data_IF_391047050686
#
_entry.id   IF_391047050686
#
_cell.length_a   1.000
_cell.length_b   1.000
_cell.length_c   1.000
_cell.angle_alpha   90.00
_cell.angle_beta   90.00
_cell.angle_gamma   90.00
#
_symmetry.space_group_name_H-M   'P 1'
#
loop_
_entity.id
_entity.type
_entity.pdbx_description
1 polymer ?
#
# COMPACT_ATOMS: atom_id res chain seq x y z
N UNK A 1 12.34 19.51 7.48
CA UNK A 1 11.91 18.16 7.40
C UNK A 1 10.66 17.54 6.41
N UNK A 2 10.74 16.58 5.76
CA UNK A 2 9.69 16.24 4.95
C UNK A 2 9.04 14.84 5.30
N UNK A 3 8.81 14.36 6.02
CA UNK A 3 8.71 13.10 6.49
C UNK A 3 7.02 13.89 6.65
N UNK A 4 6.03 13.06 6.53
CA UNK A 4 4.25 13.05 6.95
C UNK A 4 4.31 12.04 7.55
N UNK A 5 3.85 12.41 9.16
CA UNK A 5 2.57 11.37 10.02
C UNK A 5 1.39 11.91 9.90
N UNK A 6 0.71 10.84 9.94
CA UNK A 6 -0.77 11.46 10.19
C UNK A 6 -1.91 10.86 10.64
N UNK A 7 -1.82 11.05 11.55
CA UNK A 7 -2.94 10.35 13.02
C UNK A 7 -4.05 10.37 12.69
N UNK A 8 -5.06 9.41 12.52
CA UNK A 8 -6.29 9.31 12.17
C UNK A 8 -6.94 7.97 13.05
N UNK A 9 -6.74 9.16 14.96
CA UNK A 9 -7.44 7.92 15.69
C UNK A 9 -8.46 7.57 15.64
N UNK A 10 -9.74 8.45 15.05
CA UNK A 10 -10.88 7.71 14.86
C UNK A 10 -10.93 6.33 13.78
N UNK A 11 -10.11 6.27 13.03
CA UNK A 11 -10.08 4.98 11.81
C UNK A 11 -9.13 4.15 13.09
N UNK A 12 -8.65 4.22 13.60
CA UNK A 12 -7.12 3.71 14.03
C UNK A 12 -6.02 3.38 13.43
N UNK A 13 -5.96 4.73 12.81
CA UNK A 13 -5.05 4.08 11.69
C UNK A 13 -3.76 5.37 11.69
N UNK A 14 -2.24 5.17 11.61
CA UNK A 14 -1.48 5.99 11.82
C UNK A 14 -0.89 6.24 10.42
N UNK A 15 -0.83 6.97 9.15
CA UNK A 15 -0.04 7.15 7.97
C UNK A 15 1.08 7.99 7.93
N UNK A 16 2.21 7.10 7.34
CA UNK A 16 3.49 7.58 7.61
C UNK A 16 3.96 7.24 5.59
N UNK A 17 4.53 8.51 5.29
CA UNK A 17 4.36 9.04 3.85
C UNK A 17 6.03 9.60 4.23
N UNK A 18 6.90 8.83 2.91
CA UNK A 18 7.99 10.09 2.70
C UNK A 18 7.79 10.17 1.27
N UNK A 19 7.57 11.62 1.19
CA UNK A 19 7.56 12.10 -0.25
C UNK A 19 5.77 11.54 -0.74
N UNK A 20 6.07 10.71 -1.51
CA UNK A 20 4.84 9.92 -2.01
C UNK A 20 4.56 7.97 -1.78
N UNK A 21 5.56 7.62 -1.14
CA UNK A 21 5.81 6.22 -0.48
C UNK A 21 4.30 6.40 1.40
N UNK A 22 3.35 6.05 0.86
CA UNK A 22 2.40 5.76 1.25
C UNK A 22 2.45 4.19 2.64
N UNK A 23 2.46 4.56 3.81
CA UNK A 23 2.30 3.22 4.41
C UNK A 23 1.79 3.22 5.38
N UNK A 24 1.00 2.41 6.35
CA UNK A 24 -0.16 2.70 6.92
C UNK A 24 0.29 2.11 8.20
N UNK A 25 -0.27 2.25 9.60
CA UNK A 25 -0.06 1.71 10.65
C UNK A 25 -1.65 1.05 10.96
N UNK A 26 -1.91 0.06 11.01
CA UNK A 26 -3.15 -0.47 11.43
C UNK A 26 -2.98 -0.66 13.11
N UNK A 27 -3.95 -0.08 14.27
CA UNK A 27 -3.75 -0.53 15.41
C UNK A 27 -5.22 -1.26 16.38
N UNK A 28 -4.23 -2.05 16.78
CA UNK A 28 -5.45 -3.20 16.98
C UNK A 28 -4.64 -3.72 18.38
N UNK A 29 -5.82 -3.92 19.62
CA UNK A 29 -5.34 -4.31 20.96
C UNK A 29 -4.68 -3.87 21.52
N UNK A 30 -3.23 -4.67 21.59
CA UNK A 30 -1.97 -4.65 22.13
C UNK A 30 -0.80 -4.06 21.31
N UNK A 31 -1.29 -4.15 19.65
CA UNK A 31 -0.36 -4.11 18.71
C UNK A 31 -1.03 -3.50 17.90
N UNK A 32 -0.46 -4.00 16.53
CA UNK A 32 0.03 -3.14 15.10
C UNK A 32 -0.21 -4.04 14.09
N UNK A 33 -0.90 -4.05 12.53
CA UNK A 33 -0.52 -4.14 11.59
C UNK A 33 -0.18 -3.18 10.80
N UNK A 34 1.15 -3.44 10.05
CA UNK A 34 2.01 -2.43 8.81
C UNK A 34 1.60 -2.54 7.54
N UNK A 35 0.59 -1.70 6.41
CA UNK A 35 0.24 -2.06 5.56
C UNK A 35 1.06 -1.41 4.82
N UNK A 36 2.20 -1.96 3.87
CA UNK A 36 3.15 -1.34 3.15
C UNK A 36 4.15 -1.27 4.07
N UNK A 37 5.34 -1.87 3.82
CA UNK A 37 6.63 -1.46 4.32
C UNK A 37 7.30 -0.26 3.92
N UNK A 38 6.65 0.06 2.66
CA UNK A 38 7.70 1.14 1.55
C UNK A 38 9.35 0.90 1.39
N UNK A 39 10.30 1.84 1.00
CA UNK A 39 11.80 1.92 0.91
C UNK A 39 12.23 1.27 1.75
N UNK A 40 13.35 0.72 1.93
CA UNK A 40 14.18 0.34 3.68
C UNK A 40 14.29 1.13 4.34
N UNK A 41 14.72 2.78 3.78
CA UNK A 41 14.42 4.03 4.53
C UNK A 41 13.25 4.24 5.56
N UNK A 42 12.56 4.07 4.48
CA UNK A 42 10.93 4.29 5.34
C UNK A 42 10.43 3.47 6.25
N UNK A 43 11.51 2.52 6.60
CA UNK A 43 11.29 1.35 7.74
C UNK A 43 11.53 1.71 8.88
N UNK A 44 12.79 2.80 8.77
CA UNK A 44 13.39 3.28 9.64
C UNK A 44 12.04 4.32 10.15
N UNK A 45 11.63 5.22 9.44
CA UNK A 45 10.55 6.01 9.48
C UNK A 45 9.52 5.23 10.40
N UNK A 46 8.71 4.37 9.64
CA UNK A 46 8.20 3.20 10.72
C UNK A 46 8.45 2.75 12.01
N UNK A 47 9.44 2.48 12.09
CA UNK A 47 9.99 1.62 13.28
C UNK A 47 9.78 2.77 14.37
N UNK A 48 10.44 4.01 13.98
CA UNK A 48 10.33 5.58 14.81
C UNK A 48 8.40 5.75 15.67
N UNK A 49 8.01 5.31 14.84
CA UNK A 49 6.28 5.66 15.00
C UNK A 49 5.97 4.60 15.49
N UNK A 50 6.14 2.84 15.61
CA UNK A 50 5.63 2.07 16.33
C UNK A 50 6.19 2.23 17.84
N UNK A 51 7.80 2.81 17.73
CA UNK A 51 8.30 2.82 19.09
C UNK A 51 7.45 3.81 20.08
N UNK A 52 6.99 4.84 19.30
CA UNK A 52 6.12 5.99 19.80
C UNK A 52 4.54 5.22 20.44
N UNK A 53 3.83 4.37 19.96
CA UNK A 53 2.99 3.75 19.89
C UNK A 53 3.00 2.82 21.03
N UNK A 54 4.00 2.48 20.87
CA UNK A 54 4.17 0.77 21.97
C UNK A 54 3.86 -0.50 21.35
N UNK A 55 3.77 -1.58 22.18
CA UNK A 55 2.85 -3.03 21.40
C UNK A 55 3.89 -3.42 20.65
N UNK A 56 3.25 -4.41 20.02
CA UNK A 56 3.78 -5.41 19.04
C UNK A 56 3.65 -5.22 17.53
N UNK A 57 4.48 -5.51 16.73
CA UNK A 57 3.96 -5.67 15.26
C UNK A 57 3.00 -7.13 15.41
N UNK A 58 1.96 -6.78 14.76
CA UNK A 58 1.33 -8.20 14.76
C UNK A 58 1.33 -9.00 13.18
N UNK A 59 1.94 -8.07 12.49
CA UNK A 59 1.69 -8.57 10.79
C UNK A 59 2.52 -7.27 10.10
N UNK A 60 3.22 -7.40 9.28
CA UNK A 60 3.49 -6.65 7.81
C UNK A 60 3.09 -7.39 6.81
N UNK A 61 2.32 -6.38 5.93
CA UNK A 61 1.23 -6.93 4.44
C UNK A 61 1.90 -5.63 3.76
N UNK A 62 1.66 -6.22 2.81
CA UNK A 62 1.72 -5.35 1.32
C UNK A 62 0.78 -5.51 0.72
N UNK A 63 0.50 -4.24 -0.05
CA UNK A 63 -0.83 -4.81 -1.00
C UNK A 63 -0.35 -5.02 -2.37
N UNK A 64 0.91 -5.54 -3.42
CA UNK A 64 1.52 -5.71 -3.84
C UNK A 64 3.23 -6.09 -4.30
N UNK A 65 3.69 -6.46 -4.88
CA UNK A 65 5.21 -7.01 -4.40
C UNK A 65 6.35 -5.66 -5.38
N UNK A 66 5.26 -4.22 -5.75
CA UNK A 66 6.27 -3.19 -5.87
C UNK A 66 7.34 -2.95 -4.69
N UNK A 67 8.75 -2.42 -5.20
CA UNK A 67 9.63 -2.68 -4.46
C UNK A 67 9.47 -1.07 -3.43
N UNK A 68 8.45 -0.32 -3.75
CA UNK A 68 8.55 1.22 -2.80
C UNK A 68 7.00 0.63 -2.19
N UNK A 69 6.83 -0.95 -2.31
CA UNK A 69 5.38 -1.29 -1.05
C UNK A 69 6.00 -2.56 -0.34
N UNK A 70 7.03 -3.24 -0.82
CA UNK A 70 7.50 -4.43 -0.27
C UNK A 70 8.99 -4.60 0.23
N UNK A 71 9.75 -3.38 -0.02
CA UNK A 71 11.50 -3.47 0.24
C UNK A 71 11.77 -3.57 1.54
N UNK A 72 10.93 -2.26 2.16
CA UNK A 72 11.05 -2.04 3.39
C UNK A 72 10.50 -3.44 4.56
N UNK A 73 10.07 -4.19 4.14
CA UNK A 73 9.52 -5.12 4.95
C UNK A 73 10.50 -6.34 6.21
N UNK A 74 11.49 -6.36 5.09
CA UNK A 74 12.63 -7.17 5.60
C UNK A 74 13.41 -6.47 6.62
N UNK A 75 13.56 -5.17 6.72
CA UNK A 75 14.48 -4.53 7.58
C UNK A 75 13.32 -3.94 8.98
N UNK A 76 12.15 -4.14 8.50
CA UNK A 76 10.95 -3.82 9.79
C UNK A 76 11.38 -4.99 10.35
N UNK A 77 10.46 -6.20 9.70
CA UNK A 77 10.74 -7.34 10.61
C UNK A 77 12.04 -7.99 11.28
N UNK A 78 13.01 -7.26 10.69
CA UNK A 78 14.45 -7.76 11.76
C UNK A 78 14.64 -6.73 13.09
N UNK A 79 14.08 -5.63 13.27
CA UNK A 79 13.47 -4.56 14.09
C UNK A 79 12.39 -5.13 14.88
N UNK A 80 11.55 -5.76 14.28
CA UNK A 80 9.98 -6.29 14.99
C UNK A 80 9.36 -7.71 14.15
N UNK A 81 10.48 -8.66 14.80
CA UNK A 81 9.70 -10.04 14.60
C UNK A 81 7.95 -10.19 14.09
N UNK A 82 7.52 -10.39 13.29
CA UNK A 82 6.37 -10.59 12.85
C UNK A 82 6.42 -11.41 11.25
N UNK A 83 4.71 -11.56 11.05
CA UNK A 83 4.34 -12.33 10.67
C UNK A 83 4.50 -11.59 8.80
N UNK A 84 4.76 -12.31 7.80
CA UNK A 84 4.85 -11.42 6.41
C UNK A 84 3.64 -12.11 5.56
N UNK A 85 3.08 -11.16 5.47
CA UNK A 85 1.82 -11.32 4.04
C UNK A 85 1.54 -10.40 3.22
N UNK A 86 2.15 -11.25 2.10
CA UNK A 86 2.03 -10.70 0.87
C UNK A 86 0.49 -11.17 -0.16
N UNK A 87 0.50 -10.51 -1.23
CA UNK A 87 -0.91 -10.89 -1.88
C UNK A 87 -0.12 -12.82 -2.40
N UNK A 88 -1.43 -14.08 -2.50
CA UNK A 88 -1.13 -15.23 -2.89
C UNK A 88 -0.44 -15.03 -4.33
N UNK A 89 -0.79 -14.24 -5.23
CA UNK A 89 -0.19 -13.84 -6.38
C UNK A 89 1.37 -13.69 -6.27
N UNK A 90 1.83 -12.36 -5.62
CA UNK A 90 2.89 -12.13 -5.68
C UNK A 90 3.83 -13.29 -5.00
N UNK A 91 3.23 -14.22 -4.15
CA UNK A 91 4.17 -15.58 -3.84
C UNK A 91 4.69 -16.58 -4.91
N UNK A 92 4.50 -16.16 -5.75
CA UNK A 92 4.36 -16.90 -7.37
C UNK A 92 5.46 -16.22 -8.19
N UNK A 93 5.66 -15.22 -7.80
CA UNK A 93 7.09 -14.47 -8.16
C UNK A 93 8.13 -14.25 -7.23
N UNK A 94 8.28 -15.24 -6.20
CA UNK A 94 9.59 -14.85 -5.40
C UNK A 94 10.64 -15.72 -5.49
N UNK A 95 10.59 -16.72 -7.00
CA UNK A 95 11.77 -17.53 -6.91
C UNK A 95 12.60 -16.20 -8.34
N UNK A 96 12.14 -15.27 -8.99
CA UNK A 96 12.61 -14.67 -9.34
C UNK A 96 11.68 -14.52 -10.88
N UNK A 97 10.41 -14.73 -10.88
CA UNK A 97 9.63 -14.63 -12.09
C UNK A 97 9.01 -13.33 -12.00
N UNK A 98 8.79 -12.80 -13.42
CA UNK A 98 8.32 -11.43 -13.89
C UNK A 98 7.16 -11.17 -14.06
N UNK A 99 6.46 -10.08 -13.24
CA UNK A 99 5.20 -10.43 -13.08
C UNK A 99 4.65 -9.23 -13.93
N UNK A 100 3.31 -8.78 -14.47
CA UNK A 100 2.79 -8.13 -14.89
C UNK A 100 2.83 -6.78 -14.52
N UNK A 101 3.75 -5.94 -14.96
CA UNK A 101 3.76 -4.53 -14.08
C UNK A 101 4.20 -3.62 -15.31
N UNK A 102 3.24 -2.25 -14.73
CA UNK A 102 3.41 -1.11 -16.00
C UNK A 102 4.86 -1.13 -16.31
N UNK A 103 4.88 -0.21 -17.72
CA UNK A 103 6.10 -0.04 -18.07
C UNK A 103 6.42 1.70 -17.51
N UNK A 104 8.47 1.80 -17.60
CA UNK A 104 8.58 3.46 -17.28
C UNK A 104 7.56 4.78 -17.72
N UNK A 105 7.16 4.24 -19.36
CA UNK A 105 6.65 5.44 -19.61
C UNK A 105 5.16 5.42 -19.02
N UNK A 106 4.57 4.17 -18.58
CA UNK A 106 3.24 4.74 -17.92
C UNK A 106 3.41 4.97 -16.51
N UNK A 107 4.70 4.54 -15.64
CA UNK A 107 4.85 4.68 -14.26
C UNK A 107 4.56 6.38 -14.37
N UNK A 108 5.78 7.11 -15.03
CA UNK A 108 5.31 9.02 -15.10
C UNK A 108 4.35 9.37 -15.08
N UNK A 109 3.59 8.78 -15.62
CA UNK A 109 1.71 9.47 -15.77
C UNK A 109 1.27 9.67 -13.90
N UNK A 110 2.05 9.09 -13.00
CA UNK A 110 1.60 9.39 -11.43
C UNK A 110 2.39 11.20 -11.19
N UNK A 111 3.02 12.00 -12.17
CA UNK A 111 3.53 13.01 -11.99
C UNK A 111 2.50 13.46 -11.15
N UNK A 112 0.77 13.91 -11.04
CA UNK A 112 0.29 14.52 -10.46
C UNK A 112 0.43 14.80 -8.69
N UNK A 113 0.72 13.04 -8.41
CA UNK A 113 0.58 12.58 -7.18
C UNK A 113 2.02 13.06 -6.67
N UNK A 114 3.12 13.27 -7.42
CA UNK A 114 4.51 14.04 -6.67
C UNK A 114 4.37 15.37 -6.50
N UNK A 115 3.32 16.02 -6.86
CA UNK A 115 3.54 17.66 -6.68
C UNK A 115 2.48 17.75 -5.59
N UNK A 116 2.08 16.86 -5.15
CA UNK A 116 0.69 16.96 -4.26
C UNK A 116 1.06 16.95 -2.91
N UNK A 117 2.35 16.05 -2.85
CA UNK A 117 2.77 15.68 -1.18
C UNK A 117 4.19 16.96 -1.18
N UNK A 118 4.77 16.74 0.04
CA UNK A 118 5.64 17.60 0.52
C UNK A 118 7.01 17.17 -0.14
N UNK A 119 7.99 17.42 -0.67
CA UNK A 119 8.99 16.50 -1.85
C UNK A 119 10.32 16.69 -0.67
N UNK A 120 10.35 15.05 -0.65
CA UNK A 120 11.50 14.81 -0.08
C UNK A 120 13.01 13.93 -0.89
N UNK A 121 13.83 14.93 0.08
CA UNK A 121 15.49 14.04 -1.08
C UNK A 121 15.71 12.89 -0.92
N UNK A 122 15.41 11.99 0.25
CA UNK A 122 15.60 11.03 0.54
C UNK A 122 14.41 10.46 -0.12
N UNK A 123 13.38 10.21 0.29
CA UNK A 123 12.23 9.50 -1.13
C UNK A 123 12.87 9.87 -2.23
N UNK A 124 13.02 11.19 -3.01
CA UNK A 124 13.63 10.90 -4.12
C UNK A 124 14.84 10.18 -4.56
N UNK A 125 15.86 10.43 -3.92
CA UNK A 125 16.69 8.96 -3.69
C UNK A 125 16.39 7.71 -3.74
N UNK A 126 15.52 7.43 -3.26
CA UNK A 126 14.72 6.23 -2.90
C UNK A 126 14.24 5.99 -4.07
N UNK A 127 13.20 6.58 -4.58
CA UNK A 127 12.67 5.98 -6.08
C UNK A 127 14.09 5.50 -6.67
N UNK A 128 14.93 6.20 -7.10
CA UNK A 128 15.95 5.94 -8.45
C UNK A 128 16.37 4.39 -7.70
N UNK A 129 17.06 4.34 -6.16
CA UNK A 129 17.84 3.56 -6.04
C UNK A 129 17.23 1.63 -5.37
N UNK A 130 15.72 2.15 -5.11
CA UNK A 130 14.84 1.47 -4.34
C UNK A 130 14.77 0.03 -4.77
N UNK A 131 13.98 0.55 -6.44
CA UNK A 131 14.30 -0.80 -7.15
C UNK A 131 15.30 -1.82 -7.29
N UNK A 132 16.14 -1.53 -7.17
CA UNK A 132 17.27 -2.58 -6.78
C UNK A 132 17.36 -3.43 -5.48
N UNK A 133 16.57 -3.25 -4.44
CA UNK A 133 16.59 -3.83 -3.32
C UNK A 133 16.01 -4.76 -2.81
N UNK A 134 14.36 -4.92 -3.19
CA UNK A 134 13.78 -5.83 -2.68
C UNK A 134 12.03 -5.51 -3.97
N UNK A 135 11.82 -6.44 -4.09
CA UNK A 135 9.86 -5.98 -4.79
C UNK A 135 10.40 -5.80 -6.52
N UNK A 136 9.56 -5.89 -7.31
CA UNK A 136 10.01 -5.88 -8.85
C UNK A 136 9.36 -4.61 -9.32
N UNK A 137 9.81 -4.01 -10.14
CA UNK A 137 10.04 -2.68 -10.75
C UNK A 137 10.58 -2.23 -11.69
N UNK A 138 12.03 -3.33 -12.07
CA UNK A 138 13.20 -3.24 -13.13
C UNK A 138 12.90 -4.37 -13.88
N UNK A 139 13.71 -4.74 -15.26
CA UNK A 139 13.60 -5.73 -15.84
C UNK A 139 14.20 -6.98 -15.69
N UNK A 140 14.53 -7.09 -14.42
CA UNK A 140 15.42 -7.97 -13.60
C UNK A 140 14.24 -8.95 -12.70
N UNK A 141 12.79 -8.94 -12.69
CA UNK A 141 11.81 -9.76 -12.21
C UNK A 141 11.71 -9.34 -10.69
N UNK A 142 11.20 -10.07 -9.57
CA UNK A 142 10.85 -9.81 -8.66
C UNK A 142 11.99 -10.26 -7.81
N UNK A 143 12.75 -9.86 -6.59
CA UNK A 143 13.52 -9.93 -6.13
C UNK A 143 12.66 -9.91 -4.54
N UNK A 144 13.66 -10.81 -3.94
CA UNK A 144 12.80 -11.19 -2.44
C UNK A 144 13.84 -11.30 -1.59
N UNK A 145 14.43 -10.34 -0.76
CA UNK A 145 15.70 -10.77 0.30
C UNK A 145 15.03 -10.84 1.88
N UNK A 146 13.81 -10.95 2.12
CA UNK A 146 13.56 -11.10 3.46
C UNK A 146 13.55 -12.38 3.58
N UNK A 147 12.68 -12.87 5.14
CA UNK A 147 12.11 -14.02 5.43
C UNK A 147 11.59 -14.69 4.89
N UNK A 148 10.76 -16.03 4.46
CA UNK A 148 9.82 -16.22 3.69
C UNK A 148 8.19 -16.00 4.14
N UNK A 149 7.77 -15.21 3.44
CA UNK A 149 6.49 -14.75 3.70
C UNK A 149 5.72 -16.50 4.23
N UNK A 150 5.15 -15.88 5.57
CA UNK A 150 4.15 -16.68 6.18
C UNK A 150 2.32 -17.50 5.52
N UNK A 151 2.54 -16.25 4.33
CA UNK A 151 1.14 -17.12 3.57
C UNK A 151 0.58 -15.91 2.51
N UNK A 152 -0.31 -16.14 1.55
CA UNK A 152 -0.71 -15.46 0.48
C UNK A 152 -1.96 -15.14 0.94
N UNK A 153 -2.33 -13.59 0.53
CA UNK A 153 -3.83 -13.25 0.94
C UNK A 153 -4.45 -13.30 -0.76
N UNK A 154 -5.38 -13.82 -0.24
CA UNK A 154 -6.48 -14.33 -1.27
C UNK A 154 -7.93 -13.25 -0.87
N UNK A 155 -8.61 -13.17 -2.25
CA UNK A 155 -9.83 -12.24 -2.03
C UNK A 155 -11.25 -13.02 -0.84
N UNK A 156 -11.64 -11.71 -0.90
CA UNK A 156 -12.62 -12.10 0.58
C UNK A 156 -12.40 -12.30 1.62
N UNK A 157 -10.94 -12.52 2.07
CA UNK A 157 -11.06 -13.33 3.53
C UNK A 157 -10.36 -12.26 4.44
N UNK A 158 -10.66 -11.94 5.70
CA UNK A 158 -10.49 -11.38 6.78
C UNK A 158 -8.35 -10.91 7.13
N UNK A 159 -8.24 -9.78 6.92
CA UNK A 159 -6.92 -9.63 6.75
C UNK A 159 -6.25 -10.44 8.20
N UNK A 160 -5.09 -11.26 8.35
CA UNK A 160 -4.72 -11.48 9.45
C UNK A 160 -3.98 -10.87 10.45
N UNK A 161 -4.55 -10.92 11.47
CA UNK A 161 -4.35 -10.13 12.58
C UNK A 161 -4.56 -8.54 12.52
N UNK A 162 -5.95 -8.59 11.96
CA UNK A 162 -6.70 -7.27 11.78
C UNK A 162 -7.91 -7.84 11.24
N UNK A 163 -8.72 -8.77 11.81
CA UNK A 163 -9.84 -9.15 11.04
C UNK A 163 -11.24 -8.53 10.61
N UNK A 164 -11.22 -6.96 11.44
CA UNK A 164 -12.37 -6.08 10.64
C UNK A 164 -11.89 -5.69 9.39
N UNK A 165 -10.86 -6.06 8.59
CA UNK A 165 -10.36 -5.59 7.67
C UNK A 165 -11.04 -6.70 6.62
N UNK A 166 -11.22 -6.68 5.39
CA UNK A 166 -11.11 -7.89 4.13
C UNK A 166 -10.09 -7.25 2.67
N UNK A 167 -9.71 -8.58 2.63
CA UNK A 167 -9.12 -8.55 1.36
C UNK A 167 -9.58 -8.33 0.09
N UNK A 168 -9.49 -7.31 -0.71
CA UNK A 168 -10.10 -7.45 -1.99
C UNK A 168 -9.44 -7.80 -3.38
N UNK A 169 -8.98 -8.32 -4.09
CA UNK A 169 -8.26 -8.15 -5.30
C UNK A 169 -8.48 -6.96 -6.02
N UNK A 170 -7.42 -6.38 -6.16
CA UNK A 170 -8.01 -5.09 -6.96
C UNK A 170 -6.77 -5.26 -8.47
N UNK A 171 -6.46 -6.55 -8.97
CA UNK A 171 -5.77 -6.25 -9.93
C UNK A 171 -6.15 -4.96 -11.19
N UNK A 172 -4.91 -4.71 -12.47
CA UNK A 172 -5.53 -4.32 -12.99
C UNK A 172 -4.43 -3.04 -13.13
N UNK A 173 -3.43 -2.53 -11.97
CA UNK A 173 -1.88 -1.97 -12.09
C UNK A 173 -1.06 -2.92 -12.34
N UNK A 174 -1.11 -3.54 -11.56
CA UNK A 174 -0.33 -5.17 -11.32
C UNK A 174 -1.36 -6.17 -11.23
N UNK A 175 -0.94 -7.71 -11.45
CA UNK A 175 -2.13 -8.54 -11.37
C UNK A 175 -2.22 -9.25 -10.08
N UNK A 176 -1.23 -9.05 -9.13
CA UNK A 176 -0.88 -9.13 -7.69
C UNK A 176 -1.73 -8.45 -6.98
N UNK A 177 -1.70 -7.21 -7.37
CA UNK A 177 -2.51 -6.00 -6.53
C UNK A 177 -3.86 -6.55 -5.57
N UNK A 178 -3.71 -5.97 -4.34
CA UNK A 178 -5.06 -6.51 -3.25
C UNK A 178 -5.48 -4.92 -3.07
N UNK A 179 -6.38 -4.90 -2.37
CA UNK A 179 -6.86 -3.51 -1.35
C UNK A 179 -7.54 -3.76 0.05
N UNK A 180 -7.65 -3.16 1.11
CA UNK A 180 -7.87 -3.73 2.30
C UNK A 180 -9.16 -2.53 2.59
N UNK A 181 -10.42 -3.52 2.61
CA UNK A 181 -12.08 -3.03 3.35
C UNK A 181 -12.34 -2.95 4.41
N UNK A 182 -12.40 -1.76 5.21
CA UNK A 182 -12.96 -1.73 6.42
C UNK A 182 -14.52 -1.38 6.38
N UNK A 183 -15.53 -2.24 6.45
CA UNK A 183 -17.10 -1.86 6.59
C UNK A 183 -17.12 -1.07 7.69
N UNK A 184 -17.13 -1.54 9.08
CA UNK A 184 -17.40 -0.29 10.06
C UNK A 184 -16.69 0.65 9.57
N UNK A 185 -15.72 1.33 9.46
CA UNK A 185 -15.28 3.10 9.34
C UNK A 185 -15.40 3.54 8.01
N UNK A 186 -15.70 2.45 7.34
CA UNK A 186 -16.07 2.53 6.06
C UNK A 186 -14.27 3.36 5.06
N UNK A 187 -13.70 2.60 5.66
CA UNK A 187 -11.83 2.83 5.18
C UNK A 187 -11.22 1.63 4.07
N UNK A 188 -10.93 2.61 2.81
CA UNK A 188 -10.44 1.52 1.97
C UNK A 188 -8.97 2.09 1.76
N UNK A 189 -8.02 1.02 1.85
CA UNK A 189 -6.59 1.10 1.51
C UNK A 189 -6.09 0.70 0.40
N UNK A 190 -6.35 1.71 -0.78
CA UNK A 190 -6.53 1.01 -1.95
C UNK A 190 -5.57 0.74 -2.60
N UNK A 191 -4.08 0.86 -1.95
CA UNK A 191 -2.71 0.79 -2.71
C UNK A 191 -2.62 1.41 -3.95
N UNK A 192 -2.50 0.94 -5.13
CA UNK A 192 -2.11 1.75 -6.50
C UNK A 192 -3.28 1.40 -7.31
N UNK A 193 -4.38 0.93 -6.74
CA UNK A 193 -5.42 0.59 -7.55
C UNK A 193 -6.42 1.77 -7.80
N UNK A 194 -6.42 2.28 -6.79
CA UNK A 194 -6.89 3.84 -6.80
C UNK A 194 -5.84 4.96 -5.85
N UNK A 195 -5.16 5.80 -6.89
CA UNK A 195 -4.77 6.79 -6.42
C UNK A 195 -5.07 8.02 -5.61
N UNK A 196 -4.60 9.33 -5.60
CA UNK A 196 -5.50 10.68 -5.43
C UNK A 196 -4.66 11.39 -6.05
N UNK A 197 -5.11 12.58 -6.65
CA UNK A 197 -4.25 13.52 -7.26
C UNK A 197 -5.32 14.98 -6.51
N UNK A 198 -4.78 16.41 -6.51
CA UNK A 198 -5.19 17.48 -5.45
C UNK A 198 -6.44 17.38 -4.87
N UNK A 199 -6.65 16.15 -3.77
CA UNK A 199 -7.10 15.96 -2.90
C UNK A 199 -8.53 15.26 -3.44
N UNK A 200 -8.15 14.75 -4.69
CA UNK A 200 -9.21 14.37 -4.94
C UNK A 200 -8.85 12.79 -5.48
N UNK A 201 -9.85 11.57 -5.97
CA UNK A 201 -10.03 10.47 -5.92
C UNK A 201 -9.44 10.18 -7.62
N UNK A 202 -8.79 9.86 -7.77
CA UNK A 202 -8.23 9.47 -9.36
C UNK A 202 -7.33 7.55 -9.55
N UNK A 203 -8.40 7.05 -10.59
CA UNK A 203 -7.95 5.62 -11.19
C UNK A 203 -6.83 6.03 -11.67
N UNK A 204 -5.83 4.83 -11.00
CA UNK A 204 -4.34 5.02 -11.43
C UNK A 204 -4.18 4.94 -12.75
N UNK A 205 -3.31 5.78 -13.51
CA UNK A 205 -2.93 5.65 -14.98
C UNK A 205 -2.09 4.58 -15.61
N UNK A 206 -1.60 3.88 -14.74
CA UNK A 206 -0.48 2.62 -14.43
C UNK A 206 -1.49 1.44 -14.30
N UNK A 207 -2.10 1.38 -15.63
CA UNK A 207 -2.44 -0.46 -15.86
C UNK A 207 -1.64 -1.30 -16.38
N UNK A 208 -1.56 -2.72 -16.55
CA UNK A 208 -1.43 -3.53 -17.04
C UNK A 208 -2.04 -4.09 -17.83
N UNK A 209 -3.63 -3.98 -17.63
CA UNK A 209 -5.02 -5.10 -17.69
C UNK A 209 -5.78 -4.23 -17.67
N UNK A 210 -6.68 -3.73 -18.84
CA UNK A 210 -7.94 -3.09 -18.98
C UNK A 210 -9.59 -3.37 -18.32
N UNK A 211 -9.41 -4.89 -18.66
CA UNK A 211 -10.15 -5.72 -17.98
C UNK A 211 -10.31 -5.54 -16.42
N UNK A 212 -9.57 -6.69 -16.06
CA UNK A 212 -9.03 -6.49 -14.81
C UNK A 212 -9.68 -5.05 -13.98
N UNK A 213 -8.47 -3.96 -14.40
CA UNK A 213 -8.64 -2.76 -13.98
C UNK A 213 -9.93 -2.28 -13.89
N UNK A 214 -11.01 -2.24 -15.37
CA UNK A 214 -12.57 -2.13 -15.25
C UNK A 214 -12.95 -2.59 -14.06
N UNK A 215 -13.08 -3.86 -13.93
CA UNK A 215 -13.57 -4.97 -12.87
C UNK A 215 -13.22 -4.43 -11.72
N UNK A 216 -12.12 -4.30 -11.30
CA UNK A 216 -11.61 -3.89 -10.04
C UNK A 216 -12.47 -2.30 -9.29
N UNK A 217 -12.35 -1.16 -10.30
CA UNK A 217 -13.20 -0.10 -10.27
C UNK A 217 -14.53 -0.32 -9.95
N UNK A 218 -15.16 -1.04 -10.76
CA UNK A 218 -16.93 -1.37 -10.64
C UNK A 218 -16.63 -1.65 -9.30
N UNK A 219 -16.08 -3.04 -8.52
CA UNK A 219 -15.98 -3.14 -7.45
C UNK A 219 -15.96 -2.13 -6.28
N UNK A 220 -15.01 -1.49 -6.74
CA UNK A 220 -14.45 -0.49 -5.31
C UNK A 220 -15.52 0.78 -5.41
N UNK A 221 -15.91 1.14 -6.72
CA UNK A 221 -16.98 2.30 -6.68
C UNK A 221 -18.42 1.92 -5.98
N UNK A 222 -18.59 0.51 -5.69
CA UNK A 222 -19.57 -0.49 -5.44
C UNK A 222 -19.70 -0.27 -3.54
N UNK A 223 -18.48 0.16 -2.61
CA UNK A 223 -18.19 -0.01 -1.99
C UNK A 223 -18.63 1.33 -1.12
N UNK A 224 -18.93 2.03 0.16
CA UNK A 224 -19.51 3.29 0.41
C UNK A 224 -18.18 3.98 1.43
N UNK A 225 -17.56 3.75 0.38
CA UNK A 225 -16.16 4.51 0.92
C UNK A 225 -15.86 5.89 1.57
N UNK A 226 -16.31 6.11 2.67
CA UNK A 226 -16.05 7.30 3.31
C UNK A 226 -14.39 7.95 3.49
N UNK A 227 -13.47 6.86 3.69
CA UNK A 227 -11.96 7.55 3.71
C UNK A 227 -11.35 6.86 2.94
N UNK A 228 -10.68 7.29 1.65
CA UNK A 228 -9.70 6.65 0.64
C UNK A 228 -8.43 7.05 1.60
N UNK A 229 -7.91 5.76 1.68
CA UNK A 229 -5.94 5.96 1.78
C UNK A 229 -4.98 4.90 0.82
N UNK A 230 -4.76 5.60 -0.10
CA UNK A 230 -4.01 5.40 -1.48
C UNK A 230 -2.60 5.20 -1.29
N UNK A 231 -1.82 4.76 -2.09
CA UNK A 231 -0.31 3.83 -2.15
C UNK A 231 0.19 4.93 -2.62
N UNK A 232 -0.53 6.38 -3.30
CA UNK A 232 0.48 7.15 -4.00
C UNK A 232 -1.09 8.68 -3.92
N UNK A 233 -0.02 9.75 -2.87
CA UNK A 233 -1.04 11.01 -3.36
C UNK A 233 -1.97 11.19 -1.54
N UNK A 234 -2.72 12.08 -0.76
CA UNK A 234 -3.16 12.06 0.27
C UNK A 234 -4.51 11.48 -0.02
N UNK A 235 -4.68 11.25 1.56
CA UNK A 235 -6.47 10.39 2.34
C UNK A 235 -6.92 11.22 1.77
N UNK A 236 -8.22 11.08 1.17
CA UNK A 236 -9.38 11.54 0.98
C UNK A 236 -10.32 11.69 1.81
N UNK A 237 -10.77 12.23 2.79
CA UNK A 237 -12.54 11.93 3.75
C UNK A 237 -13.56 12.55 2.70
N UNK A 238 -14.61 11.99 3.29
CA UNK A 238 -16.14 12.60 3.00
C UNK A 238 -17.04 12.18 3.68
N UNK A 239 -17.88 12.77 4.45
CA UNK A 239 -19.20 12.55 4.92
C UNK A 239 -19.68 11.01 4.77
N UNK A 240 -20.12 11.44 2.87
CA UNK A 240 -21.47 10.24 2.39
C UNK A 240 -19.79 9.00 1.77
N UNK A 241 -19.42 9.41 0.34
CA UNK A 241 -18.82 8.34 -0.54
C UNK A 241 -18.17 8.97 -1.14
N UNK A 242 -16.52 8.75 -1.21
CA UNK A 242 -15.55 9.36 -2.26
C UNK A 242 -15.82 9.35 -3.39
N UNK A 243 -16.73 8.31 -3.88
CA UNK A 243 -17.15 8.06 -5.49
C UNK A 243 -18.07 8.96 -5.33
N UNK A 244 -17.86 9.97 -7.17
CA UNK A 244 -18.62 11.07 -7.20
C UNK A 244 -20.15 10.12 -7.58
N UNK A 245 -20.08 9.36 -8.35
CA UNK A 245 -22.07 8.24 -8.17
C UNK A 245 -22.10 7.95 -7.02
N UNK A 246 -21.91 8.16 -6.02
CA UNK A 246 -22.55 7.73 -4.73
C UNK A 246 -22.96 9.20 -4.20
N UNK A 247 -22.94 10.08 -4.14
CA UNK A 247 -23.11 10.86 -3.54
C UNK A 247 -24.59 11.51 -4.04
N UNK A 248 -25.37 11.05 -2.91
CA UNK A 248 -26.55 11.51 -3.13
C UNK A 248 -27.40 12.35 -2.36
#
# INVERSE_FOLDING_TARGET
>A
MSLVIEEMPDLGITRVSRWVFNCYVLHGGDGAVVVDAGLPRVASDLAAVLGHLGGSVHAVVATHGHSDHVAGAAELTARYPAPIWLPARTLTYLDGAKPRTPTPARAARIWPTLFDQPFDRVGAAGLLSGARVAGYGTPAGMRWTGPPPDGGLTDGQALPSAPDWTVINAGGHTDDSIALWNPTTRTLLSGDAVLTARGKVWHTPEIVDTASAAATRRRLEGLPVAHLLPGHGRPVHVAEAVWPGQRR
#
